data_IF_587500671934
#
_entry.id   IF_587500671934
#
_cell.length_a   1.000
_cell.length_b   1.000
_cell.length_c   1.000
_cell.angle_alpha   90.00
_cell.angle_beta   90.00
_cell.angle_gamma   90.00
#
_symmetry.space_group_name_H-M   'P 1'
#
loop_
_entity.id
_entity.type
_entity.pdbx_description
1 polymer ?
#
# COMPACT_ATOMS: atom_id res chain seq x y z
N UNK A 1 30.47 -2.78 -6.16
CA UNK A 1 30.12 -4.07 -7.19
C UNK A 1 28.61 -3.70 -7.47
N UNK A 2 28.39 -4.52 -8.70
CA UNK A 2 27.13 -4.30 -9.28
C UNK A 2 26.14 -4.60 -8.04
N UNK A 3 25.10 -3.75 -7.62
CA UNK A 3 23.65 -3.90 -7.47
C UNK A 3 22.96 -4.92 -7.91
N UNK A 4 22.68 -6.10 -6.87
CA UNK A 4 21.65 -7.22 -6.75
C UNK A 4 19.90 -6.60 -7.00
N UNK A 5 19.10 -6.73 -8.24
CA UNK A 5 18.25 -6.56 -8.29
C UNK A 5 17.22 -7.61 -8.36
N UNK A 6 16.29 -7.36 -7.61
CA UNK A 6 15.14 -8.23 -7.18
C UNK A 6 14.35 -8.60 -8.04
N UNK A 7 13.38 -9.64 -9.01
CA UNK A 7 12.62 -9.34 -10.20
C UNK A 7 11.58 -8.92 -9.37
N UNK A 8 11.31 -8.33 -8.05
CA UNK A 8 9.65 -7.64 -8.03
C UNK A 8 10.55 -6.14 -8.03
N UNK A 9 11.71 -5.69 -7.36
CA UNK A 9 12.28 -4.19 -8.13
C UNK A 9 12.13 -3.79 -9.60
N UNK A 10 12.61 -5.06 -10.20
CA UNK A 10 12.59 -4.65 -11.93
C UNK A 10 11.27 -4.79 -11.89
N UNK A 11 10.52 -5.03 -11.65
CA UNK A 11 8.73 -5.11 -12.12
C UNK A 11 8.20 -3.54 -11.72
N UNK A 12 8.82 -3.08 -10.37
CA UNK A 12 8.20 -2.13 -10.36
C UNK A 12 9.51 -0.84 -11.46
N UNK A 13 10.42 -1.11 -11.19
CA UNK A 13 10.42 0.15 -11.79
C UNK A 13 10.72 0.30 -13.32
N UNK A 14 9.95 -1.08 -14.01
CA UNK A 14 9.22 -0.87 -15.28
C UNK A 14 8.26 -0.08 -15.26
N UNK A 15 7.45 -0.56 -14.61
CA UNK A 15 5.80 0.02 -13.93
C UNK A 15 6.39 1.73 -13.78
N UNK A 16 7.16 2.03 -13.06
CA UNK A 16 7.20 3.51 -12.55
C UNK A 16 7.95 4.10 -13.97
N UNK A 17 8.15 3.60 -15.03
CA UNK A 17 8.86 4.10 -16.27
C UNK A 17 7.68 4.61 -17.19
N UNK A 18 7.92 6.17 -17.40
CA UNK A 18 7.18 6.92 -18.27
C UNK A 18 7.64 6.78 -19.66
N UNK A 19 6.46 6.85 -20.72
CA UNK A 19 7.46 6.48 -22.00
C UNK A 19 8.04 7.75 -22.79
N UNK A 20 7.77 9.13 -22.16
CA UNK A 20 8.65 10.17 -22.76
C UNK A 20 9.00 11.02 -21.88
N UNK A 21 9.30 10.38 -21.05
CA UNK A 21 9.77 10.96 -19.89
C UNK A 21 10.78 10.59 -18.81
N UNK A 22 12.11 11.11 -18.43
CA UNK A 22 12.57 10.82 -17.19
C UNK A 22 11.81 10.80 -16.33
N UNK A 23 12.04 9.54 -15.32
CA UNK A 23 11.04 9.53 -13.84
C UNK A 23 12.70 9.14 -12.89
N UNK A 24 12.83 10.48 -11.82
CA UNK A 24 14.12 10.29 -11.30
C UNK A 24 13.16 8.82 -9.70
N UNK A 25 14.10 8.11 -10.27
CA UNK A 25 13.22 7.54 -8.39
C UNK A 25 14.66 7.18 -7.50
N UNK A 26 14.41 7.39 -6.37
CA UNK A 26 15.53 6.96 -5.01
C UNK A 26 14.85 5.16 -4.97
N UNK A 27 15.66 4.80 -4.54
CA UNK A 27 15.37 3.09 -3.95
C UNK A 27 16.80 2.75 -3.32
N UNK A 28 16.22 2.73 -1.98
CA UNK A 28 17.29 2.28 -0.66
C UNK A 28 18.33 1.15 -1.30
N UNK A 29 18.04 -0.06 -1.92
CA UNK A 29 19.06 -0.96 -2.27
C UNK A 29 19.83 -0.78 -3.87
N UNK A 30 19.74 0.53 -4.12
CA UNK A 30 20.27 0.68 -5.47
C UNK A 30 21.12 2.33 -5.35
N UNK A 31 20.32 2.81 -4.10
CA UNK A 31 20.86 4.63 -3.68
C UNK A 31 21.69 4.51 -2.93
N UNK A 32 21.92 3.54 -1.96
CA UNK A 32 22.71 3.05 -0.79
C UNK A 32 23.96 2.18 -1.32
N UNK A 33 25.17 2.38 -0.89
CA UNK A 33 26.35 1.56 -0.71
C UNK A 33 25.86 0.24 0.29
N UNK A 34 25.23 -0.88 0.06
CA UNK A 34 24.54 -1.88 0.98
C UNK A 34 26.26 -2.48 1.57
N UNK A 35 26.99 -2.47 1.04
CA UNK A 35 28.56 -2.83 1.27
C UNK A 35 29.74 -2.22 2.47
N UNK A 36 28.74 -0.47 2.76
CA UNK A 36 28.97 0.38 3.55
C UNK A 36 28.22 0.25 4.62
N UNK A 37 28.62 0.00 5.72
CA UNK A 37 27.77 0.37 6.82
C UNK A 37 28.17 1.17 7.14
N UNK A 38 28.90 2.52 7.06
CA UNK A 38 28.87 3.77 7.74
C UNK A 38 28.29 4.55 7.26
N UNK A 39 27.52 4.53 5.68
CA UNK A 39 26.93 5.35 4.94
C UNK A 39 25.63 4.49 5.26
N UNK A 40 25.22 2.99 4.97
CA UNK A 40 23.93 2.84 5.49
C UNK A 40 23.43 3.14 6.65
N UNK A 41 24.45 3.43 8.03
CA UNK A 41 23.88 4.23 9.03
C UNK A 41 23.90 5.49 9.12
N UNK A 42 24.53 6.44 8.44
CA UNK A 42 23.95 7.52 8.13
C UNK A 42 22.79 7.82 7.28
N UNK A 43 22.57 6.67 5.99
CA UNK A 43 21.07 7.19 5.43
C UNK A 43 20.05 6.72 5.57
N UNK A 44 19.98 5.79 6.68
CA UNK A 44 19.05 5.53 7.77
C UNK A 44 18.48 7.13 9.05
N UNK A 45 19.95 7.42 8.74
CA UNK A 45 19.16 8.99 9.54
C UNK A 45 18.47 9.55 8.86
N UNK A 46 18.91 9.79 7.74
CA UNK A 46 18.52 10.64 6.80
C UNK A 46 17.14 10.49 6.29
N UNK A 47 16.57 8.64 6.14
CA UNK A 47 15.10 8.49 5.68
C UNK A 47 14.04 9.25 5.54
N UNK A 48 14.12 9.85 6.88
CA UNK A 48 12.72 10.64 7.33
C UNK A 48 12.58 12.16 6.04
N UNK A 49 13.90 12.85 5.88
CA UNK A 49 14.20 13.94 5.20
C UNK A 49 14.01 13.45 4.03
N UNK A 50 14.50 12.05 3.43
CA UNK A 50 13.85 11.56 2.29
C UNK A 50 12.77 11.45 1.84
N UNK A 51 11.86 11.14 2.91
CA UNK A 51 10.77 10.57 2.26
C UNK A 51 9.97 12.30 2.44
N UNK A 52 10.31 12.86 3.34
CA UNK A 52 9.33 14.59 3.51
C UNK A 52 10.15 15.19 1.83
N UNK A 53 11.39 14.91 1.39
CA UNK A 53 11.27 15.54 0.46
C UNK A 53 10.93 14.90 -0.78
N UNK A 54 10.59 13.93 -1.24
CA UNK A 54 10.22 13.30 -1.71
C UNK A 54 8.86 14.06 -3.07
N UNK A 55 8.67 14.24 -3.98
CA UNK A 55 7.41 14.36 -4.79
C UNK A 55 6.49 13.60 -4.23
N UNK A 56 7.03 12.43 -4.30
CA UNK A 56 5.79 11.29 -4.23
C UNK A 56 6.56 9.60 -3.69
N UNK A 57 6.08 8.90 -3.26
CA UNK A 57 6.07 7.39 -2.33
C UNK A 57 4.83 6.96 -2.81
N UNK A 58 5.96 5.93 -3.60
CA UNK A 58 5.11 4.38 -4.47
C UNK A 58 5.43 3.41 -3.72
N UNK A 59 4.08 3.19 -3.25
CA UNK A 59 3.91 1.75 -2.74
C UNK A 59 3.77 0.68 -3.64
N UNK A 60 4.85 -0.25 -4.45
CA UNK A 60 4.34 -1.20 -5.30
C UNK A 60 3.62 -2.93 -4.84
N UNK A 61 2.58 -2.48 -5.28
CA UNK A 61 1.79 -3.84 -4.63
C UNK A 61 2.14 -5.12 -5.65
N UNK A 62 3.16 -5.03 -6.39
CA UNK A 62 2.75 -6.28 -7.20
C UNK A 62 2.55 -6.05 -8.83
N UNK A 63 2.90 -6.47 -9.69
CA UNK A 63 2.47 -7.28 -10.38
C UNK A 63 0.42 -7.49 -10.55
N UNK A 64 0.15 -7.08 -11.68
CA UNK A 64 -1.47 -7.14 -12.01
C UNK A 64 -1.44 -8.63 -11.86
N UNK A 65 -2.12 -9.37 -11.14
CA UNK A 65 -2.24 -10.56 -10.61
C UNK A 65 -3.71 -11.14 -10.44
N UNK A 66 -4.60 -12.02 -10.28
CA UNK A 66 -5.72 -13.04 -9.92
C UNK A 66 -6.60 -11.76 -9.78
N UNK A 67 -6.93 -11.50 -9.04
CA UNK A 67 -8.19 -10.41 -8.35
C UNK A 67 -7.68 -9.23 -8.04
N UNK A 68 -6.59 -8.77 -8.52
CA UNK A 68 -6.18 -7.78 -8.46
C UNK A 68 -6.82 -6.56 -9.03
N UNK A 69 -7.42 -6.46 -9.91
CA UNK A 69 -8.31 -5.37 -10.97
C UNK A 69 -9.58 -5.20 -9.90
N UNK A 70 -10.19 -6.48 -9.58
CA UNK A 70 -10.83 -6.33 -8.91
C UNK A 70 -11.18 -5.38 -7.42
N UNK A 71 -10.13 -5.85 -6.78
CA UNK A 71 -9.47 -4.93 -5.47
C UNK A 71 -9.17 -3.49 -5.76
N UNK A 72 -8.74 -3.34 -6.72
CA UNK A 72 -8.61 -1.79 -7.07
C UNK A 72 -9.54 -1.18 -7.28
N UNK A 73 -10.60 -2.04 -8.26
CA UNK A 73 -11.74 -1.06 -8.59
C UNK A 73 -12.48 -0.78 -7.52
N UNK A 74 -12.78 -2.30 -6.80
CA UNK A 74 -13.46 -1.97 -5.56
C UNK A 74 -12.85 -0.38 -4.52
N UNK A 75 -11.79 -0.67 -4.69
CA UNK A 75 -11.24 0.37 -3.45
C UNK A 75 -11.36 1.54 -4.01
N UNK A 76 -11.30 2.19 -5.40
CA UNK A 76 -11.79 3.67 -6.06
C UNK A 76 -13.14 3.72 -5.79
N UNK A 77 -14.01 2.74 -6.11
CA UNK A 77 -15.13 2.87 -6.07
C UNK A 77 -15.97 3.07 -4.30
N UNK A 78 -15.43 1.87 -3.24
CA UNK A 78 -15.56 2.55 -2.08
C UNK A 78 -15.16 4.32 -1.54
N UNK A 79 -13.95 3.88 -2.13
CA UNK A 79 -13.72 5.62 -1.88
C UNK A 79 -13.94 6.52 -2.10
N UNK A 80 -15.01 6.95 -3.50
CA UNK A 80 -15.05 7.54 -4.04
C UNK A 80 -16.93 8.09 -2.97
N UNK A 81 -17.23 6.85 -3.30
CA UNK A 81 -18.86 6.84 -2.45
C UNK A 81 -18.50 7.41 -1.10
N UNK A 82 -17.31 6.52 -0.23
CA UNK A 82 -17.40 7.27 0.85
C UNK A 82 -16.76 8.70 1.40
N UNK A 83 -16.51 9.34 0.49
CA UNK A 83 -15.94 11.03 0.45
C UNK A 83 -17.19 11.81 0.44
N UNK A 84 -18.51 10.97 -0.04
CA UNK A 84 -19.83 11.66 -0.59
C UNK A 84 -20.94 11.41 0.99
N UNK A 85 -20.41 10.55 1.72
CA UNK A 85 -21.44 10.34 2.82
C UNK A 85 -21.31 11.55 4.13
N UNK A 86 -22.55 11.95 4.05
CA UNK A 86 -22.53 13.36 5.35
C UNK A 86 -22.39 12.21 6.52
N UNK A 87 -23.35 10.74 6.60
CA UNK A 87 -22.94 10.20 8.47
C UNK A 87 -22.61 9.18 8.14
N UNK A 88 -22.61 8.08 9.39
CA UNK A 88 -22.06 7.03 9.64
C UNK A 88 -22.98 5.95 8.84
N UNK A 89 -24.15 6.48 9.06
CA UNK A 89 -25.36 4.84 8.72
C UNK A 89 -25.26 4.82 6.60
N UNK A 90 -25.16 5.76 6.03
CA UNK A 90 -25.13 5.52 4.90
C UNK A 90 -23.97 5.08 4.37
N UNK A 91 -22.40 4.74 5.42
CA UNK A 91 -21.57 4.29 5.37
C UNK A 91 -21.62 2.66 5.82
N UNK A 92 -22.43 2.79 6.41
CA UNK A 92 -22.91 1.16 7.32
C UNK A 92 -23.96 0.29 5.97
N UNK A 93 -24.67 1.27 5.50
CA UNK A 93 -26.03 0.68 3.83
C UNK A 93 -24.86 0.36 3.18
N UNK A 94 -23.64 0.59 2.65
CA UNK A 94 -22.77 0.97 1.05
C UNK A 94 -22.01 -0.10 1.75
N UNK A 95 -21.23 -0.66 2.85
CA UNK A 95 -20.82 -1.50 3.54
C UNK A 95 -21.51 -2.96 2.77
N UNK A 96 -22.40 -2.81 3.31
CA UNK A 96 -23.09 -4.48 2.34
C UNK A 96 -23.28 -4.81 1.37
N UNK A 97 -23.02 -3.40 0.34
CA UNK A 97 -23.18 -3.43 -1.18
C UNK A 97 -21.98 -3.94 -1.70
N UNK A 98 -20.69 -4.08 -0.95
CA UNK A 98 -19.33 -4.97 -1.10
C UNK A 98 -19.48 -6.39 -1.11
N UNK A 99 -19.54 -7.06 -1.97
CA UNK A 99 -19.69 -8.63 -1.56
C UNK A 99 -18.47 -9.03 -1.54
N UNK A 100 -18.51 -10.57 -0.79
CA UNK A 100 -17.15 -11.08 -0.40
C UNK A 100 -15.99 -11.35 -1.14
N UNK A 101 -16.32 -11.42 -2.67
CA UNK A 101 -14.79 -11.72 -3.73
C UNK A 101 -14.90 -10.04 -3.88
N UNK A 102 -15.30 -9.45 -3.81
CA UNK A 102 -14.95 -7.81 -3.56
C UNK A 102 -13.63 -7.64 -2.59
N UNK A 103 -14.33 -8.20 -1.25
CA UNK A 103 -13.60 -8.27 -0.10
C UNK A 103 -12.31 -9.22 -0.16
N UNK A 104 -12.49 -10.24 -0.55
CA UNK A 104 -11.08 -11.45 -0.56
C UNK A 104 -10.72 -10.79 -1.66
N UNK A 105 -10.69 -10.00 -2.81
CA UNK A 105 -10.05 -9.39 -3.88
C UNK A 105 -8.93 -8.50 -2.84
N UNK A 106 -9.49 -7.59 -1.96
CA UNK A 106 -9.01 -6.51 -1.47
C UNK A 106 -7.80 -7.06 -0.60
N UNK A 107 -8.26 -8.25 0.20
CA UNK A 107 -7.50 -8.72 1.29
C UNK A 107 -6.26 -9.30 0.49
N UNK A 108 -6.72 -10.37 -0.76
CA UNK A 108 -5.40 -10.81 -1.24
C UNK A 108 -4.44 -9.88 -1.95
N UNK A 109 -5.12 -8.52 -2.34
CA UNK A 109 -3.87 -7.62 -2.86
C UNK A 109 -2.86 -6.97 -1.43
N UNK A 110 -3.55 -6.83 -0.40
CA UNK A 110 -2.70 -6.38 0.50
C UNK A 110 -2.01 -7.42 1.13
N UNK A 111 -2.35 -8.75 1.51
CA UNK A 111 -1.67 -9.81 1.89
C UNK A 111 -0.58 -10.50 0.68
N UNK A 112 -0.32 -9.73 -0.54
CA UNK A 112 0.66 -10.66 -1.21
C UNK A 112 2.14 -10.51 -0.52
N UNK A 113 2.63 -11.78 -0.59
CA UNK A 113 3.69 -12.10 -0.32
C UNK A 113 4.48 -10.55 -0.37
N UNK A 114 5.01 -10.03 0.69
CA UNK A 114 5.68 -8.57 0.65
C UNK A 114 6.63 -9.09 1.77
N UNK A 115 7.85 -9.55 1.21
CA UNK A 115 8.93 -10.81 2.10
C UNK A 115 9.68 -9.70 2.82
N UNK A 116 9.51 -9.66 4.22
CA UNK A 116 10.37 -9.37 5.42
C UNK A 116 10.95 -7.46 5.38
N UNK A 117 9.59 -6.91 5.37
CA UNK A 117 10.33 -5.48 5.04
C UNK A 117 9.48 -4.82 6.49
N UNK A 118 10.48 -4.83 7.45
CA UNK A 118 10.01 -3.77 8.38
C UNK A 118 10.69 -2.50 7.83
N UNK A 119 10.33 -1.40 8.15
CA UNK A 119 10.62 0.01 7.63
C UNK A 119 9.38 1.11 7.21
N UNK A 120 8.26 0.38 6.85
CA UNK A 120 7.07 0.73 6.06
C UNK A 120 6.76 2.18 7.43
N UNK A 121 7.38 2.31 8.46
CA UNK A 121 6.66 3.75 9.45
C UNK A 121 7.11 4.92 8.76
N UNK A 122 8.37 4.90 8.51
CA UNK A 122 8.91 6.26 7.65
C UNK A 122 8.64 6.60 6.75
N UNK A 123 7.95 5.61 5.56
CA UNK A 123 7.62 5.74 4.28
C UNK A 123 6.72 6.02 4.36
N UNK A 124 5.34 6.32 5.30
CA UNK A 124 4.23 6.46 5.50
C UNK A 124 4.07 7.88 6.13
N UNK A 125 4.76 8.08 7.12
CA UNK A 125 4.55 9.45 8.16
C UNK A 125 5.10 10.20 7.32
N UNK A 126 6.17 10.45 6.86
CA UNK A 126 7.04 11.46 6.54
C UNK A 126 6.18 11.89 4.98
N UNK A 127 6.20 11.35 3.85
CA UNK A 127 5.48 11.10 3.04
C UNK A 127 4.50 12.16 2.41
N UNK A 128 4.48 13.58 1.62
CA UNK A 128 3.69 14.17 1.21
C UNK A 128 2.64 13.75 0.52
N UNK A 129 3.11 12.78 -0.43
CA UNK A 129 2.02 12.30 -1.24
C UNK A 129 2.34 10.61 -1.48
N UNK A 130 1.18 9.53 -1.04
CA UNK A 130 1.45 7.95 -1.51
C UNK A 130 0.60 7.83 -2.29
N UNK A 131 1.42 6.82 -2.79
CA UNK A 131 0.68 6.40 -4.16
C UNK A 131 0.84 4.87 -4.15
N UNK A 132 -0.33 4.10 -3.84
CA UNK A 132 -0.85 2.39 -4.28
C UNK A 132 -0.13 2.34 -6.29
N UNK A 133 0.79 1.21 -6.27
CA UNK A 133 0.84 1.00 -7.66
C UNK A 133 0.62 -0.72 -7.36
N UNK A 134 -0.13 -1.06 -8.69
CA UNK A 134 -0.34 -2.95 -8.90
C UNK A 134 -0.22 -2.71 -10.15
N UNK A 135 0.91 -3.03 -10.85
CA UNK A 135 1.03 -3.38 -12.20
C UNK A 135 0.63 -2.18 -13.12
N UNK A 136 -0.37 -2.16 -13.51
CA UNK A 136 -0.72 -0.80 -14.49
C UNK A 136 -1.14 0.14 -13.85
N UNK A 137 -2.21 -0.22 -12.80
CA UNK A 137 -2.55 0.34 -11.77
C UNK A 137 -2.45 1.20 -10.76
N UNK A 138 -2.53 2.45 -10.99
CA UNK A 138 -2.01 3.67 -9.68
C UNK A 138 -3.04 3.87 -8.90
N UNK A 139 -3.13 4.16 -7.67
CA UNK A 139 -4.18 4.97 -6.95
C UNK A 139 -3.34 5.80 -6.21
N UNK A 140 -3.99 7.15 -5.76
CA UNK A 140 -3.39 7.82 -4.66
C UNK A 140 -4.14 7.37 -3.09
N UNK A 141 -3.40 7.32 -2.54
CA UNK A 141 -3.84 6.93 -0.63
C UNK A 141 -4.70 7.68 -0.40
N UNK A 142 -5.17 9.45 -0.96
CA UNK A 142 -6.14 10.13 -0.88
C UNK A 142 -7.67 9.84 -0.94
N UNK A 143 -7.39 8.71 -2.46
CA UNK A 143 -8.95 8.09 -2.92
C UNK A 143 -9.25 6.91 -2.40
N UNK A 144 -8.45 6.15 -1.49
CA UNK A 144 -8.94 5.54 -0.53
C UNK A 144 -8.91 5.31 0.82
N UNK A 145 -8.57 6.63 1.41
CA UNK A 145 -8.59 7.13 2.97
C UNK A 145 -9.90 6.95 3.27
N UNK A 146 -10.97 7.18 2.76
CA UNK A 146 -12.42 7.46 2.83
C UNK A 146 -12.84 6.00 2.83
N UNK A 147 -12.34 4.92 1.99
CA UNK A 147 -12.58 3.18 2.74
C UNK A 147 -11.86 2.74 3.22
N UNK A 148 -10.77 3.46 3.96
CA UNK A 148 -10.07 3.31 5.16
C UNK A 148 -10.50 2.99 6.26
N UNK A 149 -11.44 4.30 6.38
CA UNK A 149 -12.26 4.85 7.87
C UNK A 149 -13.57 3.33 7.48
N UNK A 150 -13.82 2.72 6.97
CA UNK A 150 -14.64 2.08 6.77
C UNK A 150 -13.84 0.89 7.24
N UNK A 151 -12.97 0.42 6.96
CA UNK A 151 -12.07 -0.64 6.76
C UNK A 151 -12.42 -1.17 8.23
N UNK A 152 -12.13 0.15 9.46
CA UNK A 152 -11.89 -0.31 10.81
C UNK A 152 -13.23 -0.38 11.57
N UNK A 153 -14.34 -0.63 11.20
CA UNK A 153 -15.88 -1.05 11.54
C UNK A 153 -15.89 -2.35 12.05
N UNK A 154 -16.33 -2.48 12.82
CA UNK A 154 -16.73 -4.00 13.60
C UNK A 154 -17.48 -5.00 12.39
N UNK A 155 -18.62 -4.08 11.76
CA UNK A 155 -18.81 -4.90 10.54
C UNK A 155 -18.30 -5.52 9.15
N UNK A 156 -17.33 -4.57 8.89
CA UNK A 156 -16.24 -4.93 7.83
C UNK A 156 -15.74 -5.74 8.03
N UNK A 157 -14.90 -5.66 9.33
CA UNK A 157 -14.57 -7.01 10.25
C UNK A 157 -15.01 -8.01 9.91
N UNK A 158 -15.90 -8.12 10.66
CA UNK A 158 -16.74 -9.63 10.56
C UNK A 158 -17.01 -10.06 8.99
N UNK A 159 -17.34 -9.32 8.24
CA UNK A 159 -17.46 -9.79 6.74
C UNK A 159 -16.51 -10.23 6.25
N UNK A 160 -15.07 -9.90 6.51
CA UNK A 160 -14.04 -10.28 6.00
C UNK A 160 -13.63 -11.59 6.72
N UNK A 161 -13.91 -11.59 8.36
CA UNK A 161 -13.28 -13.07 8.57
C UNK A 161 -14.83 -13.81 8.07
N UNK A 162 -15.72 -13.64 7.47
CA UNK A 162 -16.68 -14.47 7.09
C UNK A 162 -16.26 -15.17 5.46
N UNK A 163 -15.49 -14.04 4.53
CA UNK A 163 -15.16 -14.06 3.60
C UNK A 163 -13.97 -15.03 3.49
N UNK A 164 -13.03 -14.78 4.45
CA UNK A 164 -11.43 -15.79 4.59
C UNK A 164 -11.91 -16.25 6.03
N UNK A 165 -11.68 -17.96 6.72
CA UNK A 165 -12.11 -17.68 7.76
C UNK A 165 -10.46 -17.99 8.74
N UNK A 166 -10.19 -18.08 9.74
CA UNK A 166 -9.35 -18.35 10.91
C UNK A 166 -8.04 -19.04 10.35
N UNK A 167 -6.86 -18.09 9.71
CA UNK A 167 -5.69 -18.47 8.77
C UNK A 167 -4.94 -17.60 8.43
N UNK A 168 -5.78 -16.67 7.44
CA UNK A 168 -5.44 -15.72 6.66
C UNK A 168 -4.82 -14.44 7.65
N UNK A 169 -3.73 -13.78 6.73
CA UNK A 169 -3.32 -12.66 7.89
C UNK A 169 -4.21 -11.44 7.87
N UNK A 170 -5.56 -11.09 8.16
CA UNK A 170 -6.33 -10.44 8.26
C UNK A 170 -6.39 -9.66 9.23
N UNK A 171 -6.20 -9.66 10.27
CA UNK A 171 -5.62 -8.80 11.23
C UNK A 171 -4.47 -7.74 11.34
N UNK A 172 -3.64 -8.09 9.74
CA UNK A 172 -2.41 -7.01 9.46
C UNK A 172 -3.91 -5.80 9.04
N UNK A 173 -4.55 -6.43 7.87
CA UNK A 173 -5.16 -5.21 7.34
C UNK A 173 -5.88 -3.96 7.94
N UNK A 174 -6.20 -4.28 8.54
CA UNK A 174 -6.99 -3.24 9.90
C UNK A 174 -5.69 -2.59 10.95
N UNK A 175 -4.36 -3.19 10.47
CA UNK A 175 -3.22 -2.47 11.20
C UNK A 175 -2.56 -1.82 9.90
N UNK A 176 -2.90 -2.10 8.71
CA UNK A 176 -2.07 -1.21 7.69
C UNK A 176 -2.62 0.32 7.82
N UNK A 177 -3.57 1.03 8.86
CA UNK A 177 -3.70 1.92 9.19
C UNK A 177 -2.57 2.27 10.50
N UNK A 178 -1.82 2.47 10.16
CA UNK A 178 -0.97 3.03 11.89
C UNK A 178 -0.45 1.87 12.67
N UNK A 179 0.34 1.11 13.14
CA UNK A 179 0.11 1.00 14.15
C UNK A 179 2.30 0.68 14.33
N UNK A 180 2.21 1.61 14.75
CA UNK A 180 3.37 1.46 16.03
C UNK A 180 3.19 0.85 16.70
N UNK A 181 3.67 -0.26 18.02
CA UNK A 181 4.11 -0.95 18.30
C UNK A 181 5.29 -0.43 19.07
N UNK A 182 5.81 -0.64 20.37
CA UNK A 182 6.89 -0.25 20.69
C UNK A 182 7.44 -1.83 20.58
N UNK A 183 8.78 -2.32 21.11
CA UNK A 183 9.37 -3.32 21.73
C UNK A 183 9.20 -4.68 21.22
#
# INVERSE_FOLDING_TARGET
>A
MPARVTSSLRDALKALRHPSQTVTVWVDALSIDQSNNHELSQQVQLMDIIYWNAANVVVWLGPSSGDSSLAITTLRRVGAEAASFESGSELDTFAKCVSSAELAAIVDLFERPYRNRLWVVQEIFYASEIMLRCGSDLIEWTEITPAMALFNKSEWKRMVNEAHPPGGTLNRILEVTILSLKS
#
